data_IF_569666688764
#
_entry.id   IF_569666688764
#
_cell.length_a   1.000
_cell.length_b   1.000
_cell.length_c   1.000
_cell.angle_alpha   90.00
_cell.angle_beta   90.00
_cell.angle_gamma   90.00
#
_symmetry.space_group_name_H-M   'P 1'
#
loop_
_entity.id
_entity.type
_entity.pdbx_description
1 polymer ?
#
# COMPACT_ATOMS: atom_id res chain seq x y z
N UNK A 1 -11.24 20.40 -1.78
CA UNK A 1 -11.36 18.97 -2.09
C UNK A 1 -11.05 18.24 -0.90
N UNK A 2 -11.95 16.96 -1.10
CA UNK A 2 -11.80 16.19 0.31
C UNK A 2 -10.76 14.83 0.08
N UNK A 3 -9.91 14.41 0.79
CA UNK A 3 -9.06 13.48 1.12
C UNK A 3 -10.07 12.42 1.97
N UNK A 4 -9.73 11.06 0.80
CA UNK A 4 -10.24 9.85 1.45
C UNK A 4 -9.54 8.83 1.35
N UNK A 5 -9.61 8.35 2.68
CA UNK A 5 -8.57 7.01 2.40
C UNK A 5 -9.95 5.88 2.04
N UNK A 6 -9.41 4.88 1.70
CA UNK A 6 -10.30 3.71 1.04
C UNK A 6 -9.38 2.36 1.89
N UNK A 7 -9.77 1.62 2.82
CA UNK A 7 -9.11 0.44 3.74
C UNK A 7 -9.92 -0.57 3.75
N UNK A 8 -9.83 -1.60 4.22
CA UNK A 8 -10.28 -3.19 4.79
C UNK A 8 -9.50 -4.16 5.23
N UNK A 9 -10.01 -5.16 5.30
CA UNK A 9 -9.19 -6.30 5.23
C UNK A 9 -8.61 -7.04 4.21
N UNK A 10 -7.79 -7.99 4.22
CA UNK A 10 -7.59 -9.13 2.71
C UNK A 10 -8.67 -9.72 2.52
N UNK A 11 -9.00 -10.32 0.76
CA UNK A 11 -10.42 -10.77 0.40
C UNK A 11 -12.19 -9.36 0.93
N UNK A 12 -11.70 -8.08 1.01
CA UNK A 12 -13.30 -8.15 1.78
C UNK A 12 -13.79 -7.33 0.37
N UNK A 13 -12.61 -7.07 -1.02
CA UNK A 13 -13.02 -6.64 -2.39
C UNK A 13 -12.71 -5.22 -2.23
N UNK A 14 -11.82 -4.64 -1.87
CA UNK A 14 -11.64 -3.57 -1.87
C UNK A 14 -11.03 -2.89 -3.22
N UNK A 15 -10.38 -3.65 -4.05
CA UNK A 15 -9.49 -3.17 -5.41
C UNK A 15 -10.90 -3.76 -5.90
N UNK A 16 -12.46 -4.14 -6.10
CA UNK A 16 -13.69 -4.08 -6.65
C UNK A 16 -14.12 -2.38 -6.27
N UNK A 17 -14.44 -2.20 -5.20
CA UNK A 17 -15.27 -1.20 -5.11
C UNK A 17 -13.90 0.45 -5.43
N UNK A 18 -12.44 0.01 -4.94
CA UNK A 18 -11.90 1.40 -6.23
C UNK A 18 -11.85 1.56 -7.32
N UNK A 19 -12.39 -0.09 -8.14
CA UNK A 19 -12.56 0.28 -9.44
C UNK A 19 -13.86 0.97 -9.86
N UNK A 20 -15.22 0.79 -8.99
CA UNK A 20 -16.15 1.17 -9.19
C UNK A 20 -16.14 2.85 -8.81
N UNK A 21 -15.46 3.18 -8.10
CA UNK A 21 -14.99 4.48 -7.91
C UNK A 21 -14.37 5.19 -8.41
N UNK A 22 -13.61 4.58 -9.74
CA UNK A 22 -12.91 5.12 -10.50
C UNK A 22 -13.66 5.74 -11.95
N UNK A 23 -14.56 4.39 -12.01
CA UNK A 23 -15.61 4.29 -12.86
C UNK A 23 -16.68 5.65 -13.21
N UNK A 24 -16.71 6.30 -12.27
CA UNK A 24 -17.70 7.02 -11.50
C UNK A 24 -17.02 8.90 -11.92
N UNK A 25 -15.98 8.24 -12.52
CA UNK A 25 -14.94 9.61 -12.68
C UNK A 25 -14.08 10.36 -11.74
N UNK A 26 -14.21 9.54 -10.36
CA UNK A 26 -13.48 9.78 -8.82
C UNK A 26 -12.12 9.70 -9.37
N UNK A 27 -11.57 10.25 -8.62
CA UNK A 27 -9.23 10.09 -9.20
C UNK A 27 -9.35 9.26 -7.91
N UNK A 28 -8.50 8.00 -7.96
CA UNK A 28 -7.88 6.99 -6.96
C UNK A 28 -6.35 6.71 -7.43
N UNK A 29 -5.86 6.47 -6.00
CA UNK A 29 -4.89 6.13 -6.26
C UNK A 29 -4.49 5.05 -5.24
N UNK A 30 -3.33 4.07 -5.58
CA UNK A 30 -2.82 2.38 -5.30
C UNK A 30 -2.19 3.27 -4.28
N UNK A 31 -1.73 2.90 -2.78
CA UNK A 31 -0.66 3.36 -2.34
C UNK A 31 -0.16 2.13 -2.57
N UNK A 32 -0.28 1.10 -2.63
CA UNK A 32 0.56 -0.43 -2.24
C UNK A 32 1.59 -0.16 -4.08
N UNK A 33 0.51 0.13 -4.66
CA UNK A 33 1.19 0.72 -6.69
C UNK A 33 2.35 1.53 -6.05
N UNK A 34 2.02 2.73 -5.57
CA UNK A 34 2.88 3.84 -4.76
C UNK A 34 4.69 3.45 -4.30
N UNK A 35 4.05 2.28 -3.25
CA UNK A 35 4.92 2.06 -2.45
C UNK A 35 6.40 1.00 -3.51
N UNK A 36 5.47 0.45 -4.39
CA UNK A 36 6.09 -0.18 -5.19
C UNK A 36 6.66 0.11 -6.17
N UNK A 37 6.27 1.56 -6.76
CA UNK A 37 7.48 2.24 -7.71
C UNK A 37 8.61 3.07 -7.23
N UNK A 38 7.91 3.50 -6.02
CA UNK A 38 9.08 4.30 -5.07
C UNK A 38 10.61 4.13 -5.21
N UNK A 39 10.65 2.68 -5.48
CA UNK A 39 12.26 2.59 -5.69
C UNK A 39 12.59 2.43 -6.82
N UNK A 40 11.84 2.73 -8.11
CA UNK A 40 12.14 2.25 -9.00
C UNK A 40 13.35 3.38 -9.64
N UNK A 41 13.71 3.25 -10.68
CA UNK A 41 15.15 3.98 -11.37
C UNK A 41 14.55 5.67 -11.75
N UNK A 42 15.10 6.50 -11.11
CA UNK A 42 14.96 7.76 -11.10
C UNK A 42 14.19 8.35 -10.16
N UNK A 43 13.78 7.44 -9.21
CA UNK A 43 13.11 8.00 -7.47
C UNK A 43 14.69 8.68 -6.63
N UNK A 44 14.28 9.42 -5.75
CA UNK A 44 15.21 9.46 -4.69
C UNK A 44 15.25 8.54 -3.90
N UNK A 45 14.49 7.88 -3.68
CA UNK A 45 14.97 6.12 -2.71
C UNK A 45 15.50 5.21 -3.45
N UNK A 46 16.18 5.31 -5.00
CA UNK A 46 16.64 4.37 -5.31
C UNK A 46 17.84 4.80 -5.05
N UNK A 47 18.43 5.65 -5.59
CA UNK A 47 19.73 6.42 -4.80
C UNK A 47 20.13 6.18 -3.61
N UNK A 48 19.26 6.00 -2.74
CA UNK A 48 19.89 6.83 -1.47
C UNK A 48 19.25 4.71 -1.01
N UNK A 49 18.39 3.85 -1.49
CA UNK A 49 18.92 2.37 -1.26
C UNK A 49 20.48 1.83 -1.71
N UNK A 50 20.68 2.38 -2.74
CA UNK A 50 21.86 1.53 -3.85
C UNK A 50 23.03 2.52 -2.78
N UNK A 51 23.24 3.70 -2.19
CA UNK A 51 24.39 4.37 -1.27
C UNK A 51 24.34 3.20 0.00
N UNK A 52 22.92 2.92 0.56
CA UNK A 52 22.77 2.05 1.89
C UNK A 52 22.66 0.66 1.93
N UNK A 53 22.37 0.31 1.12
CA UNK A 53 22.61 -2.01 1.45
C UNK A 53 23.57 -1.88 -0.03
N UNK A 54 24.37 -1.17 -0.55
CA UNK A 54 25.63 -1.66 -2.09
C UNK A 54 24.79 -2.35 -3.09
N UNK A 55 25.72 -2.57 -4.27
CA UNK A 55 25.38 -2.54 -5.44
C UNK A 55 24.41 -4.37 -5.53
N UNK A 56 24.82 -5.26 -4.53
CA UNK A 56 24.79 -6.30 -4.62
C UNK A 56 23.36 -6.63 -4.53
N UNK A 57 22.23 -5.57 -4.04
CA UNK A 57 20.62 -5.29 -4.37
C UNK A 57 20.14 -5.04 -5.24
N UNK A 58 21.11 -4.48 -7.01
CA UNK A 58 20.65 -4.02 -7.65
C UNK A 58 20.99 -5.03 -8.84
N UNK A 59 20.20 -5.14 -9.94
CA UNK A 59 19.97 -6.07 -11.06
C UNK A 59 21.20 -5.30 -11.79
N UNK A 60 21.96 -5.70 -12.93
CA UNK A 60 22.49 -5.09 -14.41
C UNK A 60 22.28 -3.93 -14.83
N UNK A 61 20.67 -4.40 -15.11
CA UNK A 61 19.41 -3.26 -15.96
C UNK A 61 19.32 -1.89 -14.79
N UNK A 62 20.35 -1.64 -13.53
CA UNK A 62 20.09 -1.14 -12.45
C UNK A 62 18.63 -1.16 -11.63
N UNK A 63 17.66 -1.72 -11.75
CA UNK A 63 16.82 -2.06 -11.05
C UNK A 63 16.92 -2.82 -9.83
N UNK A 64 16.31 -2.22 -8.58
CA UNK A 64 16.40 -3.06 -7.49
C UNK A 64 16.13 -4.91 -7.99
N UNK A 65 16.90 -5.18 -7.22
CA UNK A 65 16.81 -6.66 -7.05
C UNK A 65 15.98 -6.74 -5.91
N UNK A 66 14.23 -7.00 -6.08
CA UNK A 66 13.27 -7.04 -4.95
C UNK A 66 13.59 -8.39 -4.10
N UNK A 67 13.86 -9.36 -4.63
CA UNK A 67 13.61 -10.67 -4.09
C UNK A 67 14.86 -10.73 -3.18
N UNK A 68 15.71 -10.64 -3.30
CA UNK A 68 17.59 -10.45 -2.74
C UNK A 68 17.31 -9.51 -1.54
N UNK A 69 16.45 -8.20 -1.93
CA UNK A 69 16.66 -7.30 -0.93
C UNK A 69 15.20 -7.34 0.38
N UNK A 70 13.89 -8.00 -0.06
CA UNK A 70 13.48 -8.76 0.52
C UNK A 70 14.05 -9.71 1.91
N UNK A 71 14.70 -10.75 1.22
CA UNK A 71 15.56 -11.87 1.66
C UNK A 71 16.43 -11.16 2.91
N UNK A 72 17.19 -9.99 2.89
CA UNK A 72 17.69 -9.41 3.56
C UNK A 72 17.47 -8.50 4.62
N UNK A 73 15.74 -8.06 4.45
CA UNK A 73 15.29 -6.83 5.52
C UNK A 73 14.50 -8.23 6.49
N UNK A 74 13.73 -9.74 5.63
CA UNK A 74 12.58 -10.35 6.35
C UNK A 74 14.01 -11.11 8.01
N UNK A 75 14.74 -11.22 7.51
CA UNK A 75 16.12 -11.78 8.53
C UNK A 75 16.62 -10.88 9.34
N UNK A 76 16.19 -9.23 8.80
CA UNK A 76 17.19 -8.39 9.51
C UNK A 76 16.42 -7.32 10.23
N UNK A 77 16.48 -7.19 11.09
CA UNK A 77 15.55 -5.96 11.78
C UNK A 77 16.12 -4.44 11.49
N UNK A 78 17.41 -4.72 11.20
CA UNK A 78 18.23 -3.18 11.45
C UNK A 78 18.12 -2.51 9.74
N UNK A 79 18.47 -3.69 8.48
CA UNK A 79 18.04 -3.17 7.53
C UNK A 79 16.56 -3.32 6.97
N UNK A 80 15.73 -3.77 7.95
CA UNK A 80 14.24 -3.32 7.13
C UNK A 80 13.85 -1.79 8.18
N UNK A 81 13.98 -1.75 9.13
CA UNK A 81 14.10 -0.12 9.87
C UNK A 81 14.74 0.82 8.97
N UNK A 82 15.99 0.83 8.05
CA UNK A 82 16.78 1.43 7.32
C UNK A 82 15.89 1.29 5.78
N UNK A 83 15.55 0.58 5.31
CA UNK A 83 14.97 0.76 4.08
C UNK A 83 13.36 1.12 4.66
N UNK A 84 12.81 0.98 5.32
CA UNK A 84 11.62 1.67 5.84
C UNK A 84 11.58 3.04 6.01
N UNK A 85 12.63 3.06 6.83
CA UNK A 85 13.29 5.56 6.57
C UNK A 85 13.27 6.17 5.04
N UNK A 86 13.41 5.07 4.54
CA UNK A 86 14.12 5.49 3.27
C UNK A 86 12.94 5.92 2.38
N UNK A 87 11.71 4.75 2.42
CA UNK A 87 10.84 4.50 1.07
C UNK A 87 9.34 5.39 2.18
N UNK A 88 9.14 5.49 3.64
CA UNK A 88 8.11 5.79 4.20
C UNK A 88 7.92 7.36 4.22
N UNK A 89 8.62 8.18 4.27
CA UNK A 89 8.82 9.63 3.59
C UNK A 89 8.92 9.84 2.28
N UNK A 90 8.91 9.51 1.10
CA UNK A 90 8.50 9.41 -0.46
C UNK A 90 7.41 8.91 -0.76
N UNK A 91 6.95 8.21 0.25
CA UNK A 91 5.68 7.27 -0.18
C UNK A 91 4.62 8.52 0.51
N UNK A 92 4.94 9.13 1.35
CA UNK A 92 3.95 10.07 2.20
C UNK A 92 3.58 11.15 0.80
N UNK A 93 5.03 11.61 1.00
CA UNK A 93 5.20 12.96 -0.61
C UNK A 93 4.44 12.34 -1.54
N UNK A 94 4.26 11.60 -2.53
CA UNK A 94 4.04 11.17 -3.58
C UNK A 94 2.49 11.45 -3.45
N UNK A 95 1.97 10.89 -2.04
CA UNK A 95 0.16 10.66 -2.12
C UNK A 95 0.20 12.25 -1.90
N UNK A 96 0.63 13.17 -1.02
CA UNK A 96 0.35 13.84 -0.70
C UNK A 96 0.06 14.81 -2.11
N UNK A 97 1.37 14.92 -2.30
CA UNK A 97 1.42 15.61 -3.99
C UNK A 97 0.25 15.18 -5.21
N UNK A 98 0.28 13.65 -4.67
CA UNK A 98 -1.20 13.24 -5.76
C UNK A 98 -2.41 13.91 -5.51
N UNK A 99 -2.45 14.55 -4.07
CA UNK A 99 -4.01 14.65 -4.04
C UNK A 99 -4.10 16.74 -3.97
N UNK A 100 -2.64 16.89 -3.97
CA UNK A 100 -2.49 18.64 -4.43
C UNK A 100 -2.94 18.65 -5.94
N UNK A 101 -2.17 17.80 -6.75
CA UNK A 101 -2.70 17.86 -8.44
C UNK A 101 -3.99 17.18 -8.41
N UNK A 102 -4.94 16.91 -7.58
CA UNK A 102 -6.22 16.46 -7.76
C UNK A 102 -6.99 17.56 -7.64
N UNK A 103 -6.32 18.34 -6.39
CA UNK A 103 -7.29 19.66 -6.55
C UNK A 103 -7.04 21.38 -6.83
N UNK A 104 -5.95 20.88 -8.16
CA UNK A 104 -5.27 21.95 -8.76
C UNK A 104 -5.91 21.97 -10.18
N UNK A 105 -7.02 21.12 -10.49
CA UNK A 105 -7.34 20.75 -11.49
C UNK A 105 -9.09 21.23 -11.28
N UNK A 106 -9.90 22.03 -10.24
CA UNK A 106 -11.29 22.66 -9.80
C UNK A 106 -12.32 21.70 -10.35
N UNK A 107 -11.75 20.41 -10.78
CA UNK A 107 -13.33 19.81 -10.94
C UNK A 107 -13.41 18.47 -10.38
N UNK A 108 -12.34 18.19 -9.21
CA UNK A 108 -12.86 17.13 -8.32
C UNK A 108 -13.06 17.78 -6.61
N UNK A 109 -14.17 17.66 -6.58
CA UNK A 109 -14.40 17.65 -4.99
C UNK A 109 -13.98 16.66 -3.89
N UNK A 110 -13.53 15.49 -4.30
CA UNK A 110 -13.36 14.03 -4.13
C UNK A 110 -12.17 13.26 -4.62
N UNK A 111 -11.05 13.28 -3.64
CA UNK A 111 -10.02 11.99 -4.58
C UNK A 111 -9.80 10.86 -3.27
N UNK A 112 -9.81 10.18 -3.81
CA UNK A 112 -9.63 8.41 -2.84
C UNK A 112 -8.02 7.41 -3.38
N UNK A 113 -7.84 7.47 -2.09
CA UNK A 113 -6.39 6.62 -1.80
C UNK A 113 -6.74 5.34 -1.17
N UNK A 114 -6.49 3.96 -1.78
CA UNK A 114 -6.54 2.88 -0.87
C UNK A 114 -5.10 2.47 -0.48
N UNK A 115 -5.58 2.19 0.87
CA UNK A 115 -4.82 2.16 2.22
C UNK A 115 -4.89 1.03 3.25
N UNK A 116 -4.10 -0.28 2.49
CA UNK A 116 -4.72 -1.45 3.16
C UNK A 116 -4.25 -1.55 4.93
N UNK A 117 -3.44 -0.77 5.35
CA UNK A 117 -2.58 -0.73 6.77
C UNK A 117 -2.78 0.61 7.28
N UNK A 118 -3.70 1.30 6.83
CA UNK A 118 -4.41 2.70 7.84
C UNK A 118 -4.04 2.63 8.96
N UNK A 119 -5.03 1.56 9.42
CA UNK A 119 -5.34 1.98 10.95
C UNK A 119 -3.88 1.23 11.42
N UNK A 120 -3.16 0.38 11.13
CA UNK A 120 -2.06 -0.04 11.75
C UNK A 120 -1.00 0.94 11.23
N UNK A 121 -0.29 1.41 10.53
CA UNK A 121 0.65 2.68 10.35
C UNK A 121 -0.37 4.50 10.65
N UNK A 122 -1.12 4.08 11.88
CA UNK A 122 -1.43 5.48 12.51
C UNK A 122 -1.93 6.37 11.34
N UNK A 123 -2.84 6.20 10.46
CA UNK A 123 -2.63 6.90 9.45
C UNK A 123 -3.88 8.03 8.84
N UNK A 124 -4.92 7.07 9.38
CA UNK A 124 -6.31 7.67 9.33
C UNK A 124 -6.21 9.60 9.61
N UNK A 125 -5.92 9.98 10.79
CA UNK A 125 -6.06 11.12 10.81
C UNK A 125 -5.46 12.31 9.23
N UNK A 126 -4.91 11.97 8.80
CA UNK A 126 -4.17 12.66 8.14
C UNK A 126 -5.62 12.73 6.46
N UNK A 127 -6.78 11.84 6.53
CA UNK A 127 -7.77 12.18 6.03
C UNK A 127 -9.20 12.88 6.47
N UNK A 128 -9.74 13.34 5.77
CA UNK A 128 -10.97 13.89 5.80
C UNK A 128 -12.12 12.87 6.61
N UNK A 129 -11.89 11.83 5.82
CA UNK A 129 -12.65 10.47 5.98
C UNK A 129 -12.65 9.25 5.52
N UNK A 130 -12.79 8.32 6.33
CA UNK A 130 -12.24 6.68 6.20
C UNK A 130 -13.40 5.83 5.12
N UNK A 131 -13.46 5.16 4.31
CA UNK A 131 -14.09 3.93 3.60
C UNK A 131 -13.78 2.95 4.12
N UNK A 132 -14.06 1.76 4.89
CA UNK A 132 -13.82 0.58 5.29
C UNK A 132 -14.81 -0.23 4.57
N UNK A 133 -13.91 -0.88 3.52
CA UNK A 133 -14.92 -1.65 3.09
C UNK A 133 -14.80 -3.19 3.68
N UNK A 134 -16.12 -3.96 4.22
CA UNK A 134 -16.24 -5.03 5.03
C UNK A 134 -16.76 -6.09 4.14
N UNK A 135 -16.62 -7.08 4.73
CA UNK A 135 -17.83 -8.53 4.29
C UNK A 135 -17.76 -9.37 5.51
N UNK A 136 -18.42 -10.58 5.48
CA UNK A 136 -18.41 -11.63 6.56
C UNK A 136 -16.57 -12.37 6.63
N UNK A 137 -16.30 -12.52 7.72
CA UNK A 137 -15.22 -13.53 7.92
C UNK A 137 -14.97 -15.02 7.15
N UNK A 138 -16.39 -15.30 7.13
CA UNK A 138 -16.55 -16.52 5.92
C UNK A 138 -15.95 -16.56 4.70
N UNK A 139 -16.29 -15.18 4.04
CA UNK A 139 -16.33 -14.70 2.40
C UNK A 139 -14.74 -14.16 2.32
N UNK A 140 -14.18 -13.95 3.28
CA UNK A 140 -12.87 -13.20 3.30
C UNK A 140 -12.01 -14.24 2.92
N UNK A 141 -11.74 -15.49 3.73
CA UNK A 141 -11.34 -16.96 3.95
C UNK A 141 -11.41 -17.76 2.60
N UNK A 142 -12.50 -17.54 2.36
CA UNK A 142 -13.10 -18.76 1.26
C UNK A 142 -12.04 -17.47 -0.13
N UNK A 143 -12.76 -16.76 -0.15
CA UNK A 143 -12.17 -15.71 -1.27
C UNK A 143 -10.25 -15.36 -1.62
N UNK A 144 -9.75 -15.23 0.15
CA UNK A 144 -8.24 -15.97 0.11
C UNK A 144 -7.68 -16.94 -0.24
N UNK A 145 -8.24 -18.21 -0.24
CA UNK A 145 -8.15 -19.70 -0.70
C UNK A 145 -8.50 -19.54 -2.22
N UNK A 146 -9.57 -19.26 -2.83
CA UNK A 146 -9.48 -19.58 -4.24
C UNK A 146 -8.72 -18.11 -4.99
N UNK A 147 -8.29 -17.12 -4.64
CA UNK A 147 -7.32 -16.27 -5.18
C UNK A 147 -5.96 -16.84 -5.33
N UNK A 148 -5.28 -16.96 -3.96
CA UNK A 148 -3.98 -17.65 -3.52
C UNK A 148 -3.50 -18.53 -3.27
N UNK A 149 -4.97 -19.67 -3.58
CA UNK A 149 -4.69 -20.82 -3.59
C UNK A 149 -3.66 -21.36 -2.63
N UNK A 150 -4.29 -21.00 -1.56
CA UNK A 150 -3.38 -21.54 0.11
C UNK A 150 -4.71 -22.66 0.50
N UNK A 151 -4.01 -23.41 1.80
CA UNK A 151 -4.29 -23.92 2.71
C UNK A 151 -5.61 -22.77 3.73
N UNK A 152 -6.69 -23.40 4.11
CA UNK A 152 -7.57 -22.96 4.80
C UNK A 152 -6.64 -22.01 6.22
N UNK A 153 -5.69 -22.83 7.05
CA UNK A 153 -4.87 -22.39 7.94
C UNK A 153 -4.05 -20.94 7.58
N UNK A 154 -3.06 -21.22 6.14
CA UNK A 154 -2.03 -20.03 5.67
C UNK A 154 -3.45 -18.57 5.90
N UNK A 155 -4.84 -18.87 4.86
CA UNK A 155 -5.83 -18.01 4.49
C UNK A 155 -6.07 -17.27 5.92
N UNK A 156 -6.42 -18.16 6.98
CA UNK A 156 -6.88 -17.44 8.42
C UNK A 156 -5.61 -16.79 9.38
N UNK A 157 -4.20 -17.27 9.22
CA UNK A 157 -3.45 -16.59 9.34
C UNK A 157 -2.71 -15.26 8.71
N UNK A 158 -3.14 -15.45 7.40
CA UNK A 158 -3.15 -14.05 6.74
C UNK A 158 -4.31 -13.12 7.25
N UNK A 159 -5.76 -13.50 7.65
CA UNK A 159 -6.54 -12.50 8.23
C UNK A 159 -6.41 -12.07 9.31
N UNK A 160 -5.22 -13.00 10.54
CA UNK A 160 -5.00 -12.59 11.81
C UNK A 160 -3.94 -11.63 12.25
N UNK A 161 -2.83 -11.45 10.62
CA UNK A 161 -2.41 -10.71 10.93
C UNK A 161 -2.53 -9.02 10.51
N UNK A 162 -3.79 -8.67 10.05
CA UNK A 162 -4.35 -7.56 9.88
C UNK A 162 -4.96 -7.49 11.22
N UNK A 163 -5.49 -5.49 11.31
CA UNK A 163 -6.55 -5.66 12.78
C UNK A 163 -8.06 -6.08 12.03
N UNK A 164 -8.81 -7.17 13.09
CA UNK A 164 -10.08 -6.86 12.71
C UNK A 164 -10.30 -6.00 12.02
N UNK A 165 -11.70 -6.49 11.13
CA UNK A 165 -12.80 -5.40 10.66
C UNK A 165 -13.77 -4.35 11.20
N UNK A 166 -13.98 -5.17 12.19
CA UNK A 166 -14.99 -4.27 13.75
C UNK A 166 -13.74 -3.33 14.39
N UNK A 167 -12.51 -2.81 14.32
CA UNK A 167 -11.70 -2.20 14.95
C UNK A 167 -11.03 -1.31 13.98
N UNK A 168 -11.71 -1.15 12.78
CA UNK A 168 -11.39 -0.69 11.51
C UNK A 168 -12.24 0.42 11.33
#
# INVERSE_FOLDING_TARGET
>A
MKRIALTGGIGTGKTHVLRMIRRNGIPTLDADQVSRSVVDVGHPAHHTLRQCFGDDYFLPNQQVNRPALAKLVFGNQAARAQLESIVHPLIRRLIDDWFARCADTNRNTVAIAEIPLLYETNRAEVFDNVIVVSCAPKMQVARIIKRDKLSTVDAQNRLAAQLPIAQK
#
